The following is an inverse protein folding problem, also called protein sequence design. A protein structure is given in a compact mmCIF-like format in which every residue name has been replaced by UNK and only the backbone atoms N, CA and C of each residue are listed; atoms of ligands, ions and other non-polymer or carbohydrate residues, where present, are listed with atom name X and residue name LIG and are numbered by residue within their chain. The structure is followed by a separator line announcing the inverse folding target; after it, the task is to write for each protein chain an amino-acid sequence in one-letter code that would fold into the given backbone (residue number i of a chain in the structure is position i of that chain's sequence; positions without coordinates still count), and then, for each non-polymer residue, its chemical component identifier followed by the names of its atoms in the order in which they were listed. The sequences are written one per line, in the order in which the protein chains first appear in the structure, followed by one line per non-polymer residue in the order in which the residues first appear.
data_IF_416407728653
#
_entry.id   IF_416407728653
#
_cell.length_a   1.000
_cell.length_b   1.000
_cell.length_c   1.000
_cell.angle_alpha   90.00
_cell.angle_beta   90.00
_cell.angle_gamma   90.00
#
_symmetry.space_group_name_H-M   'P 1'
#
loop_
_entity.id
_entity.type
_entity.pdbx_description
1 polymer ?
#
# COMPACT_ATOMS: atom_id res chain seq x y z
N UNK A 1 -13.93 -18.39 -5.62
CA UNK A 1 -12.50 -18.65 -6.30
C UNK A 1 -11.80 -20.09 -5.54
N UNK A 2 -13.31 -20.41 -6.01
CA UNK A 2 -12.96 -22.54 -5.51
C UNK A 2 -12.51 -22.70 -4.84
N UNK A 3 -12.74 -22.18 -3.41
CA UNK A 3 -11.93 -21.99 -2.46
C UNK A 3 -10.34 -21.58 -1.82
N UNK A 4 -9.46 -21.30 -3.34
CA UNK A 4 -8.28 -20.51 -2.90
C UNK A 4 -8.37 -18.89 -2.82
N UNK A 5 -7.52 -18.57 -2.04
CA UNK A 5 -7.30 -17.19 -1.56
C UNK A 5 -6.25 -16.24 -3.23
N UNK A 6 -7.01 -15.01 -2.91
CA UNK A 6 -6.83 -14.45 -4.67
C UNK A 6 -5.09 -14.46 -4.54
N UNK A 7 -4.07 -14.15 -3.60
CA UNK A 7 -2.49 -13.75 -3.38
C UNK A 7 -2.24 -15.23 -3.32
N UNK A 8 -2.80 -16.35 -3.93
CA UNK A 8 -2.49 -17.78 -4.27
C UNK A 8 -2.02 -17.63 -6.05
N UNK A 9 -3.28 -17.60 -6.55
CA UNK A 9 -3.23 -17.04 -8.23
C UNK A 9 -2.19 -16.28 -8.43
N UNK A 10 -1.90 -15.31 -7.63
CA UNK A 10 -0.92 -14.07 -8.11
C UNK A 10 0.39 -14.90 -8.16
N UNK A 11 0.73 -15.29 -6.74
CA UNK A 11 2.07 -15.82 -6.74
C UNK A 11 2.17 -17.05 -7.63
N UNK A 12 1.69 -17.75 -8.03
CA UNK A 12 1.79 -18.75 -8.80
C UNK A 12 1.84 -17.98 -10.30
N UNK A 13 1.08 -17.33 -10.23
CA UNK A 13 1.47 -16.60 -12.08
C UNK A 13 -0.51 -17.25 -12.70
N UNK A 14 -1.05 -17.11 -12.39
CA UNK A 14 -2.41 -18.12 -12.20
C UNK A 14 -2.96 -16.92 -12.75
N UNK A 15 -4.15 -17.28 -14.27
CA UNK A 15 -5.39 -16.46 -13.77
C UNK A 15 -6.68 -16.81 -13.14
N UNK A 16 -7.11 -15.82 -12.66
CA UNK A 16 -8.05 -15.87 -11.99
C UNK A 16 -9.59 -16.69 -12.79
N UNK A 17 -10.02 -17.38 -11.93
CA UNK A 17 -11.45 -18.67 -12.39
C UNK A 17 -12.37 -17.48 -13.18
N UNK A 18 -12.56 -15.85 -12.43
CA UNK A 18 -13.38 -15.14 -12.47
C UNK A 18 -13.17 -13.77 -11.77
N UNK A 19 -13.28 -12.85 -12.57
CA UNK A 19 -12.88 -11.28 -12.99
C UNK A 19 -13.58 -11.18 -11.80
N UNK A 20 -12.60 -10.21 -10.89
CA UNK A 20 -12.79 -9.34 -10.05
C UNK A 20 -13.60 -7.83 -10.15
N UNK A 21 -15.11 -8.10 -9.97
CA UNK A 21 -15.80 -7.83 -9.44
C UNK A 21 -15.29 -6.06 -9.22
N UNK A 22 -15.31 -4.48 -9.27
CA UNK A 22 -15.37 -3.51 -8.45
C UNK A 22 -16.22 -3.44 -7.24
N UNK A 23 -15.99 -2.78 -6.02
CA UNK A 23 -16.61 -2.64 -5.21
C UNK A 23 -16.41 -1.21 -4.74
N UNK A 24 -17.62 -0.61 -4.32
CA UNK A 24 -18.61 0.70 -4.04
C UNK A 24 -17.56 0.74 -2.83
N UNK A 25 -16.45 1.57 -2.37
CA UNK A 25 -15.73 2.17 -1.48
C UNK A 25 -16.28 3.45 -0.98
N UNK A 26 -15.93 3.81 0.46
CA UNK A 26 -16.15 5.32 0.53
C UNK A 26 -14.56 6.05 1.33
N UNK A 27 -13.99 7.13 0.62
CA UNK A 27 -13.36 8.00 1.36
C UNK A 27 -13.79 9.23 1.90
N UNK A 28 -14.16 9.29 3.21
CA UNK A 28 -14.44 10.53 4.46
C UNK A 28 -13.95 11.36 3.92
N UNK A 29 -12.38 11.30 3.74
CA UNK A 29 -11.42 12.65 3.76
C UNK A 29 -9.86 11.87 3.54
N UNK A 30 -9.28 12.82 2.59
CA UNK A 30 -7.89 12.20 2.15
C UNK A 30 -6.90 14.05 2.04
N UNK A 31 -5.93 13.58 2.47
CA UNK A 31 -5.03 15.13 2.84
C UNK A 31 -3.57 15.13 2.36
N UNK A 32 -2.98 15.26 1.66
CA UNK A 32 -1.65 15.30 1.42
C UNK A 32 -0.92 15.95 2.57
N UNK A 33 -0.02 15.34 2.93
CA UNK A 33 0.73 15.58 4.37
C UNK A 33 1.95 16.13 3.96
N UNK A 34 3.07 15.54 3.00
CA UNK A 34 3.90 15.71 2.72
C UNK A 34 4.31 15.47 0.50
N UNK A 35 5.03 15.91 0.13
CA UNK A 35 5.44 15.53 -1.22
C UNK A 35 7.20 16.02 -1.41
N UNK A 36 7.76 15.41 -1.99
CA UNK A 36 9.13 15.34 -2.19
C UNK A 36 9.46 15.04 -3.80
N UNK A 37 9.91 15.66 -4.52
CA UNK A 37 10.43 15.46 -6.07
C UNK A 37 11.46 14.65 -5.98
N UNK A 38 12.22 14.66 -5.10
CA UNK A 38 13.86 13.40 -5.37
C UNK A 38 13.69 12.97 -3.77
N UNK A 39 12.90 11.74 -3.84
CA UNK A 39 12.23 11.11 -2.02
C UNK A 39 13.58 9.76 -2.78
N UNK A 40 14.49 9.44 -1.71
CA UNK A 40 15.10 8.09 -1.88
C UNK A 40 14.20 7.24 -1.71
N UNK A 41 13.48 6.03 -2.28
CA UNK A 41 12.81 4.61 -2.28
C UNK A 41 13.53 4.12 -2.34
N UNK A 42 13.71 2.79 -1.32
CA UNK A 42 14.02 1.22 -2.03
C UNK A 42 13.05 1.11 -2.76
N UNK A 43 13.52 0.78 -4.28
CA UNK A 43 12.88 0.05 -5.03
C UNK A 43 12.59 -1.48 -4.74
N UNK A 44 11.99 -2.14 -4.88
CA UNK A 44 11.74 -3.67 -4.47
C UNK A 44 12.69 -4.36 -5.81
N UNK A 45 13.24 -4.96 -5.34
CA UNK A 45 14.24 -6.12 -6.34
C UNK A 45 13.72 -6.83 -7.11
N UNK A 46 13.66 -6.58 -8.67
CA UNK A 46 13.24 -6.91 -9.55
C UNK A 46 13.95 -8.07 -9.85
N UNK A 47 13.56 -9.26 -9.69
CA UNK A 47 13.74 -10.51 -10.05
C UNK A 47 13.06 -11.49 -10.96
N UNK A 48 11.87 -11.33 -10.99
CA UNK A 48 10.99 -11.92 -12.36
C UNK A 48 9.79 -11.14 -12.76
N UNK A 49 9.87 -9.91 -13.02
CA UNK A 49 8.35 -9.50 -13.61
C UNK A 49 8.62 -9.06 -14.92
N UNK A 50 7.76 -9.53 -16.09
CA UNK A 50 7.29 -9.46 -17.31
C UNK A 50 6.89 -7.83 -16.98
N UNK A 51 8.14 -7.07 -17.49
CA UNK A 51 7.34 -5.38 -17.33
C UNK A 51 6.24 -5.41 -18.95
N UNK A 52 5.46 -5.26 -18.13
CA UNK A 52 4.33 -4.46 -19.31
C UNK A 52 4.36 -3.15 -18.79
N UNK A 53 5.86 -2.81 -20.05
CA UNK A 53 6.54 -1.77 -19.65
C UNK A 53 6.19 -0.08 -20.42
N UNK A 54 4.50 -0.14 -20.43
CA UNK A 54 3.35 1.42 -21.06
C UNK A 54 3.54 2.10 -19.65
N UNK A 55 3.81 2.07 -18.35
CA UNK A 55 3.60 3.29 -17.86
C UNK A 55 4.63 4.45 -17.19
N UNK A 56 5.70 3.65 -18.14
CA UNK A 56 6.88 4.62 -17.72
C UNK A 56 7.19 5.01 -19.15
N UNK A 57 7.44 6.03 -20.14
CA UNK A 57 7.14 6.56 -21.18
C UNK A 57 8.83 7.26 -21.21
N UNK A 58 9.66 6.70 -20.27
CA UNK A 58 11.05 7.22 -20.08
C UNK A 58 12.08 6.47 -19.81
N UNK A 59 11.57 5.02 -19.77
CA UNK A 59 12.17 4.17 -19.20
C UNK A 59 13.05 2.83 -20.62
N UNK A 60 12.65 3.34 -21.69
CA UNK A 60 13.04 3.19 -23.18
C UNK A 60 14.57 3.20 -23.38
N UNK A 61 15.24 3.98 -22.67
CA UNK A 61 16.88 4.14 -22.55
C UNK A 61 17.77 3.44 -21.61
N UNK A 62 17.39 2.75 -21.04
CA UNK A 62 18.24 2.48 -20.05
C UNK A 62 19.06 1.05 -20.45
N UNK A 63 20.08 1.09 -20.76
CA UNK A 63 20.92 -0.33 -21.43
C UNK A 63 20.68 -1.14 -19.96
N UNK A 64 20.67 -1.00 -18.37
CA UNK A 64 20.71 -1.92 -17.36
C UNK A 64 19.56 -1.21 -16.57
N UNK A 65 18.64 -2.08 -16.34
CA UNK A 65 17.15 -1.26 -15.79
C UNK A 65 17.46 -1.59 -13.96
N UNK A 66 17.88 -2.46 -13.65
CA UNK A 66 18.15 -2.65 -12.39
C UNK A 66 19.24 -1.50 -11.18
N UNK A 67 20.61 -0.80 -12.65
CA UNK A 67 20.86 -0.02 -11.68
C UNK A 67 20.63 1.69 -11.86
N UNK A 68 19.93 1.61 -13.05
CA UNK A 68 18.85 2.98 -13.61
C UNK A 68 18.23 3.04 -12.35
N UNK A 69 17.63 2.16 -11.51
CA UNK A 69 16.49 2.32 -10.68
C UNK A 69 17.08 2.50 -9.04
N UNK A 70 18.03 1.58 -8.87
CA UNK A 70 18.70 1.57 -7.86
C UNK A 70 19.88 2.85 -7.28
N UNK A 71 19.99 4.07 -8.32
CA UNK A 71 19.97 5.02 -8.16
C UNK A 71 19.64 5.89 -8.34
N UNK A 72 18.22 5.96 -8.92
CA UNK A 72 17.08 7.24 -9.22
C UNK A 72 16.34 7.68 -8.28
N UNK A 73 16.44 8.83 -8.00
CA UNK A 73 15.28 9.46 -7.04
C UNK A 73 14.20 9.53 -8.01
N UNK A 74 13.05 9.58 -6.77
CA UNK A 74 11.61 9.53 -7.47
C UNK A 74 10.62 10.05 -6.37
N UNK A 75 9.78 11.11 -6.80
CA UNK A 75 8.50 11.82 -6.35
C UNK A 75 8.27 10.64 -5.19
N UNK A 76 8.01 11.31 -3.93
CA UNK A 76 7.52 10.46 -2.53
C UNK A 76 6.38 11.59 -2.31
N UNK A 77 4.97 10.49 -1.89
CA UNK A 77 3.84 11.65 -0.86
C UNK A 77 4.00 10.47 -0.07
N UNK A 78 3.10 11.80 1.17
CA UNK A 78 2.74 11.23 2.48
C UNK A 78 1.51 11.93 2.40
N UNK A 79 0.28 10.73 2.78
CA UNK A 79 -1.04 11.36 2.41
C UNK A 79 -1.46 10.16 3.79
N UNK A 80 -2.72 10.88 4.34
CA UNK A 80 -3.73 10.76 5.62
C UNK A 80 -5.13 9.92 5.03
N UNK A 81 -5.69 9.20 5.18
CA UNK A 81 -6.61 8.70 4.25
C UNK A 81 -7.87 8.40 5.98
N UNK A 82 -8.92 8.98 5.47
CA UNK A 82 -10.19 8.42 6.42
C UNK A 82 -11.24 7.55 5.30
N UNK A 83 -11.39 6.44 5.84
CA UNK A 83 -11.98 6.09 4.70
C UNK A 83 -13.25 4.63 5.47
N UNK A 84 -14.02 4.14 4.53
CA UNK A 84 -14.99 3.01 5.08
C UNK A 84 -14.12 1.50 5.14
N UNK A 85 -15.02 0.87 5.39
CA UNK A 85 -14.53 -0.63 5.04
C UNK A 85 -14.45 -1.57 3.97
N UNK A 86 -13.37 -2.19 4.00
CA UNK A 86 -12.64 -3.09 2.50
C UNK A 86 -12.48 -1.62 1.38
N UNK A 87 -11.73 -0.78 2.46
CA UNK A 87 -11.02 0.15 1.30
C UNK A 87 -9.87 -0.12 1.06
N UNK A 88 -9.12 -0.79 -0.18
CA UNK A 88 -7.36 -0.46 -0.11
C UNK A 88 -7.13 -0.39 -0.86
N UNK A 89 -6.15 0.39 0.21
CA UNK A 89 -5.23 1.69 0.16
C UNK A 89 -4.08 1.72 -0.98
N UNK A 90 -3.85 0.25 -0.99
CA UNK A 90 -2.84 0.04 -2.08
C UNK A 90 -3.36 0.31 -3.71
N UNK A 91 -4.48 -0.12 -3.49
CA UNK A 91 -5.72 0.31 -5.01
C UNK A 91 -5.64 1.79 -5.24
N UNK A 92 -6.19 2.28 -4.18
CA UNK A 92 -6.11 4.14 -4.07
C UNK A 92 -4.81 4.72 -4.26
N UNK A 93 -3.69 4.07 -3.99
CA UNK A 93 -2.49 4.85 -4.44
C UNK A 93 -1.74 4.37 -5.43
N UNK A 94 -2.58 3.18 -6.30
CA UNK A 94 -2.22 2.82 -7.47
C UNK A 94 -3.16 3.97 -8.74
N UNK A 95 -4.32 3.78 -8.41
CA UNK A 95 -5.36 4.52 -9.09
C UNK A 95 -5.06 6.20 -9.23
N UNK A 96 -4.50 6.78 -8.07
CA UNK A 96 -3.56 8.33 -8.09
C UNK A 96 -2.32 8.12 -8.88
N UNK A 97 -1.60 6.77 -9.01
CA UNK A 97 -0.37 7.35 -9.78
C UNK A 97 -0.89 7.27 -10.90
N UNK A 98 -1.56 6.49 -11.80
CA UNK A 98 -2.25 6.08 -12.79
C UNK A 98 -3.10 7.08 -13.68
N UNK A 99 -3.98 8.42 -12.66
CA UNK A 99 -4.55 9.53 -13.18
C UNK A 99 -3.20 10.42 -12.84
N UNK A 100 -2.31 10.29 -12.62
CA UNK A 100 -1.21 11.05 -12.51
C UNK A 100 -0.51 10.49 -14.15
N UNK A 101 -0.93 9.74 -14.51
CA UNK A 101 0.12 9.18 -15.83
C UNK A 101 1.46 8.84 -15.58
N UNK A 102 1.58 8.30 -14.35
CA UNK A 102 2.73 7.57 -13.69
C UNK A 102 2.27 6.28 -13.04
N UNK A 103 3.26 5.33 -12.14
CA UNK A 103 2.85 4.57 -11.56
C UNK A 103 3.25 4.93 -10.10
N UNK A 104 2.53 4.25 -9.28
CA UNK A 104 2.58 4.45 -7.53
C UNK A 104 2.48 3.28 -6.71
N UNK A 105 2.97 3.01 -5.95
CA UNK A 105 2.95 2.05 -4.91
C UNK A 105 3.12 2.76 -3.20
N UNK A 106 2.93 1.59 -2.88
CA UNK A 106 2.37 2.10 -1.48
C UNK A 106 4.02 1.47 -0.78
N UNK A 107 4.85 2.04 -0.22
CA UNK A 107 6.33 1.88 0.89
C UNK A 107 5.88 1.94 2.31
N UNK A 108 5.12 2.65 2.68
CA UNK A 108 4.86 2.40 4.19
C UNK A 108 3.29 2.83 4.26
N UNK A 109 2.83 2.18 4.95
CA UNK A 109 1.46 1.67 5.43
C UNK A 109 1.19 2.13 6.82
N UNK A 110 0.81 2.90 7.68
CA UNK A 110 0.09 2.68 9.21
C UNK A 110 -1.51 2.90 9.35
N UNK A 111 -1.67 2.18 9.74
CA UNK A 111 -3.40 2.64 10.08
C UNK A 111 -3.37 3.12 11.91
N UNK A 112 -3.91 3.95 11.78
CA UNK A 112 -3.23 5.04 13.03
C UNK A 112 -5.03 4.80 13.79
N UNK A 113 -5.95 4.36 13.24
CA UNK A 113 -7.14 4.08 14.04
C UNK A 113 -8.18 3.35 13.31
N UNK A 114 -9.14 2.55 13.99
CA UNK A 114 -9.85 1.69 13.42
C UNK A 114 -11.46 1.81 14.74
N UNK A 115 -12.42 2.39 14.23
CA UNK A 115 -13.46 2.92 14.92
C UNK A 115 -12.89 3.99 15.80
N UNK A 116 -13.28 3.17 17.56
CA UNK A 116 -13.02 4.08 18.32
C UNK A 116 -11.24 3.60 18.97
N UNK A 117 -10.59 2.38 18.52
CA UNK A 117 -8.79 2.16 18.86
C UNK A 117 -8.27 3.00 18.22
N UNK A 118 -7.34 3.81 18.65
CA UNK A 118 -6.31 4.60 18.02
C UNK A 118 -4.97 4.39 18.21
N UNK A 119 -4.00 4.23 17.55
CA UNK A 119 -2.47 3.58 17.78
C UNK A 119 -2.10 4.55 18.79
N UNK A 120 -1.32 3.83 19.88
CA UNK A 120 -0.41 3.99 21.12
C UNK A 120 -1.78 4.52 22.14
N UNK A 121 -2.89 4.82 22.15
CA UNK A 121 -3.75 4.74 22.73
C UNK A 121 -4.22 3.31 23.33
N UNK A 122 -5.15 2.71 22.38
CA UNK A 122 -5.59 1.51 22.59
C UNK A 122 -4.53 0.26 22.35
N UNK A 123 -3.66 -0.02 21.76
CA UNK A 123 -2.91 -0.39 21.06
C UNK A 123 -1.60 -1.00 22.46
N UNK A 124 -1.57 -2.34 22.36
CA UNK A 124 -0.14 -3.11 23.06
C UNK A 124 0.73 -3.30 22.20
N UNK A 125 2.08 -3.65 22.82
CA UNK A 125 3.00 -3.90 22.20
C UNK A 125 2.86 -5.69 22.59
N UNK A 126 3.40 -6.37 21.48
CA UNK A 126 3.45 -7.79 21.31
C UNK A 126 3.30 -8.50 22.69
N UNK A 127 4.66 -8.04 23.43
CA UNK A 127 4.97 -8.74 24.97
C UNK A 127 3.99 -7.97 25.89
N UNK A 128 3.73 -7.22 26.02
CA UNK A 128 2.70 -6.46 26.97
C UNK A 128 1.01 -7.03 26.44
N UNK A 129 1.00 -7.96 25.76
CA UNK A 129 -0.41 -8.56 25.30
C UNK A 129 -0.43 -9.99 26.08
N UNK A 130 0.35 -10.38 26.90
CA UNK A 130 0.71 -11.98 28.20
C UNK A 130 -0.33 -10.94 29.26
N UNK A 131 -0.25 -9.85 29.36
CA UNK A 131 -1.04 -9.14 30.85
C UNK A 131 -2.07 -8.58 30.82
N UNK A 132 -3.46 -9.36 31.21
CA UNK A 132 -4.54 -9.01 31.34
C UNK A 132 -4.88 -7.42 31.76
N UNK A 133 -3.85 -6.71 32.48
CA UNK A 133 -4.86 -5.71 33.13
C UNK A 133 -4.49 -4.84 32.04
N UNK A 134 -2.84 -5.17 31.49
CA UNK A 134 -2.70 -4.07 30.36
C UNK A 134 -4.07 -4.42 29.10
N UNK A 135 -4.54 -5.15 28.85
CA UNK A 135 -5.71 -5.48 27.66
C UNK A 135 -7.15 -4.97 28.48
N UNK A 136 -7.41 -5.10 29.32
CA UNK A 136 -8.23 -4.42 30.10
C UNK A 136 -8.24 -2.53 30.15
N UNK A 137 -7.05 -2.34 30.23
CA UNK A 137 -6.72 -0.65 30.47
C UNK A 137 -6.48 0.13 28.73
N UNK A 138 -6.20 -1.16 27.44
CA UNK A 138 -6.24 -0.57 26.34
C UNK A 138 -7.61 -0.41 25.84
N UNK A 139 -8.51 -1.47 26.18
CA UNK A 139 -9.84 -1.22 25.48
C UNK A 139 -10.73 -0.20 26.36
N UNK A 140 -10.63 -0.24 27.75
CA UNK A 140 -11.24 1.29 28.05
C UNK A 140 -10.60 2.95 28.48
N UNK A 141 -9.34 2.88 27.52
CA UNK A 141 -9.06 4.21 27.14
C UNK A 141 -10.22 4.99 26.28
N UNK A 142 -10.40 6.01 26.98
CA UNK A 142 -11.86 6.86 25.81
C UNK A 142 -10.93 7.77 25.34
#
# INVERSE_FOLDING_TARGET
MEGRRLYEYAREGLSLPKDLQPRSVRINSLSLLNFMTNGTVQVPKIENYTTNMNYCKNIKQAKNLQEAVSAASYPTFKIRVECGRGTYIRSLVHDIGKELGSAAYVVELIRIQQGNFILKENTLEWDECSNLNNIFEALNKN
#
